data_IF_827383075608
#
_entry.id   IF_827383075608
#
_cell.length_a   1.000
_cell.length_b   1.000
_cell.length_c   1.000
_cell.angle_alpha   90.00
_cell.angle_beta   90.00
_cell.angle_gamma   90.00
#
_symmetry.space_group_name_H-M   'P 1'
#
loop_
_entity.id
_entity.type
_entity.pdbx_description
1 polymer ?
#
# COMPACT_ATOMS: atom_id res chain seq x y z
N UNK A 1 3.52 0.42 5.37
CA UNK A 1 4.31 -0.25 4.31
C UNK A 1 4.17 0.49 2.43
N UNK A 2 4.89 0.35 1.65
CA UNK A 2 4.56 0.97 0.11
C UNK A 2 4.48 0.30 0.12
N UNK A 3 2.91 0.16 -1.01
CA UNK A 3 2.31 -0.84 -2.46
C UNK A 3 3.52 -0.94 -3.25
N UNK A 4 2.99 -2.17 -4.27
CA UNK A 4 4.10 -2.45 -5.24
C UNK A 4 3.68 -1.08 -6.54
N UNK A 5 4.59 -0.94 -7.09
CA UNK A 5 4.83 -0.07 -8.16
C UNK A 5 3.98 -0.79 -9.52
N UNK A 6 2.94 -0.39 -10.07
CA UNK A 6 2.20 -0.74 -11.26
C UNK A 6 2.25 0.05 -12.48
N UNK A 7 1.89 -0.74 -13.59
CA UNK A 7 2.04 0.21 -15.07
C UNK A 7 1.07 -0.64 -15.13
N UNK A 8 0.49 -0.10 -17.13
CA UNK A 8 -0.79 -0.69 -17.25
C UNK A 8 -0.26 -1.37 -18.54
N UNK A 9 -0.51 -2.69 -18.40
CA UNK A 9 -0.40 -3.75 -19.91
C UNK A 9 1.16 -4.07 -19.17
N UNK A 10 1.64 -4.55 -17.99
CA UNK A 10 2.83 -4.86 -17.86
C UNK A 10 2.93 -6.36 -18.27
N UNK A 11 3.32 -6.44 -19.60
CA UNK A 11 3.49 -8.31 -19.95
C UNK A 11 4.61 -8.08 -21.57
N UNK A 12 5.32 -8.89 -20.67
CA UNK A 12 6.85 -9.46 -21.40
C UNK A 12 6.71 -10.82 -21.78
N UNK A 13 8.02 -10.88 -22.37
CA UNK A 13 7.81 -11.97 -23.02
C UNK A 13 9.64 -12.30 -22.92
N UNK A 14 9.81 -13.69 -21.94
CA UNK A 14 11.11 -14.80 -21.73
C UNK A 14 11.79 -14.31 -23.26
N UNK A 15 12.98 -14.19 -23.44
CA UNK A 15 13.78 -14.23 -24.55
C UNK A 15 14.36 -15.76 -24.39
N UNK A 16 14.71 -16.45 -23.98
CA UNK A 16 15.15 -17.85 -23.32
C UNK A 16 15.11 -18.77 -22.20
N UNK A 17 14.91 -20.00 -22.56
CA UNK A 17 14.35 -21.06 -21.12
C UNK A 17 15.45 -20.79 -20.11
N UNK A 18 15.07 -21.16 -18.87
CA UNK A 18 15.89 -21.08 -17.99
C UNK A 18 15.24 -22.12 -16.67
N UNK A 19 15.92 -22.55 -16.04
CA UNK A 19 15.80 -23.87 -15.22
C UNK A 19 14.78 -23.02 -13.62
N UNK A 20 14.35 -24.51 -12.74
CA UNK A 20 13.80 -23.83 -11.77
C UNK A 20 15.10 -22.76 -10.50
N UNK A 21 15.75 -23.12 -10.28
CA UNK A 21 16.99 -22.19 -9.99
C UNK A 21 17.50 -20.86 -10.00
N UNK A 22 17.33 -20.77 -11.41
CA UNK A 22 17.56 -19.31 -12.13
C UNK A 22 16.62 -17.93 -11.57
N UNK A 23 17.64 -17.18 -10.93
CA UNK A 23 17.14 -15.42 -10.61
C UNK A 23 17.33 -14.27 -11.70
N UNK A 24 17.85 -14.70 -12.50
CA UNK A 24 17.99 -13.65 -13.87
C UNK A 24 17.44 -14.17 -14.61
N UNK A 25 16.64 -12.78 -15.20
CA UNK A 25 15.92 -13.47 -16.64
C UNK A 25 15.88 -12.72 -17.20
N UNK A 26 16.46 -12.73 -18.44
CA UNK A 26 16.60 -11.73 -19.86
C UNK A 26 15.19 -11.99 -20.54
N UNK A 27 15.17 -10.86 -20.81
CA UNK A 27 13.49 -10.69 -21.88
C UNK A 27 14.05 -10.34 -23.46
N UNK A 28 12.30 -10.27 -23.87
CA UNK A 28 12.85 -9.90 -25.49
C UNK A 28 13.35 -8.57 -25.43
N UNK A 29 13.79 -8.06 -26.67
CA UNK A 29 14.52 -6.40 -26.55
C UNK A 29 13.76 -5.67 -26.50
N UNK A 30 13.59 -4.56 -25.51
CA UNK A 30 12.48 -3.72 -24.96
C UNK A 30 11.63 -3.72 -24.29
N UNK A 31 11.17 -5.06 -23.83
CA UNK A 31 10.25 -5.86 -23.32
C UNK A 31 10.38 -4.93 -21.26
N UNK A 32 11.71 -5.07 -21.20
CA UNK A 32 11.92 -4.34 -19.63
C UNK A 32 10.99 -3.18 -19.52
N UNK A 33 10.96 -2.15 -20.61
CA UNK A 33 10.44 -0.93 -20.72
C UNK A 33 8.80 -0.75 -20.36
N UNK A 34 8.50 -2.17 -20.52
CA UNK A 34 6.64 -2.22 -20.18
C UNK A 34 6.15 -2.56 -18.60
N UNK A 35 7.51 -2.33 -17.92
CA UNK A 35 7.67 -3.03 -16.61
C UNK A 35 7.69 -1.76 -15.71
N UNK A 36 7.24 -1.60 -14.40
CA UNK A 36 7.47 -0.66 -13.57
C UNK A 36 9.10 -0.45 -12.99
N UNK A 37 9.57 0.52 -12.80
CA UNK A 37 10.91 1.13 -12.32
C UNK A 37 11.04 -0.12 -11.00
N UNK A 38 12.05 -0.33 -10.75
CA UNK A 38 12.81 -0.69 -9.43
C UNK A 38 13.39 -0.15 -8.66
N UNK A 39 13.34 1.30 -8.65
CA UNK A 39 14.28 2.62 -8.07
C UNK A 39 13.78 2.23 -6.80
N UNK A 40 14.56 2.82 -5.74
CA UNK A 40 14.14 2.54 -4.31
C UNK A 40 13.96 1.85 -3.48
N UNK A 41 14.35 0.64 -4.10
CA UNK A 41 14.43 -0.51 -3.16
C UNK A 41 12.45 -1.58 -3.75
N UNK A 42 11.93 -1.06 -4.23
CA UNK A 42 10.27 -1.23 -4.52
C UNK A 42 10.79 -2.67 -5.58
N UNK A 43 9.75 -3.47 -5.09
CA UNK A 43 10.10 -4.78 -5.81
C UNK A 43 7.86 -4.97 -6.39
N UNK A 44 7.92 -5.60 -7.00
CA UNK A 44 6.37 -6.07 -7.97
C UNK A 44 5.99 -7.74 -8.14
N UNK A 45 5.49 -8.17 -7.61
CA UNK A 45 5.07 -9.56 -8.45
C UNK A 45 5.08 -9.56 -9.83
N UNK A 46 5.39 -10.57 -10.54
CA UNK A 46 5.17 -10.70 -11.60
C UNK A 46 4.04 -12.58 -11.62
N UNK A 47 3.38 -12.76 -12.74
CA UNK A 47 2.93 -14.39 -13.15
C UNK A 47 3.55 -14.66 -14.42
N UNK A 48 4.18 -15.95 -14.44
CA UNK A 48 4.96 -16.51 -15.41
C UNK A 48 4.63 -18.14 -15.37
N UNK A 49 4.32 -18.13 -17.27
CA UNK A 49 3.57 -19.53 -17.45
C UNK A 49 3.93 -19.25 -19.05
N UNK A 50 3.88 -20.65 -19.51
CA UNK A 50 3.79 -21.28 -20.70
C UNK A 50 2.69 -21.02 -21.65
N UNK A 51 3.00 -19.53 -22.28
CA UNK A 51 1.83 -19.17 -22.86
C UNK A 51 2.15 -19.74 -24.53
N UNK A 52 1.78 -20.70 -25.01
CA UNK A 52 2.47 -21.14 -26.08
C UNK A 52 1.01 -22.19 -25.83
N UNK A 53 0.64 -23.19 -24.80
CA UNK A 53 -0.15 -24.36 -24.02
C UNK A 53 -1.38 -23.91 -23.75
N UNK A 54 -0.92 -22.93 -23.00
CA UNK A 54 -1.85 -21.93 -21.82
C UNK A 54 -2.32 -20.76 -22.22
N UNK A 55 -3.36 -20.17 -22.69
CA UNK A 55 -3.57 -18.73 -22.70
C UNK A 55 -3.57 -18.36 -21.88
N UNK A 56 -4.40 -18.55 -21.16
CA UNK A 56 -4.67 -17.95 -19.10
C UNK A 56 -3.57 -18.39 -18.33
N UNK A 57 -3.28 -17.93 -17.69
CA UNK A 57 -1.88 -18.31 -16.88
C UNK A 57 -2.67 -19.24 -15.26
N UNK A 58 -4.15 -19.13 -15.24
CA UNK A 58 -4.47 -20.01 -14.72
C UNK A 58 -4.51 -21.38 -14.55
N UNK A 59 -4.63 -21.36 -16.08
CA UNK A 59 -4.60 -23.15 -16.31
C UNK A 59 -3.22 -23.57 -16.70
N UNK A 60 -1.95 -22.93 -16.31
CA UNK A 60 -0.40 -23.93 -16.78
C UNK A 60 -0.85 -24.27 -15.19
N UNK A 61 -0.40 -25.79 -14.61
CA UNK A 61 0.20 -25.85 -13.63
C UNK A 61 1.20 -26.13 -13.09
N UNK A 62 2.15 -25.01 -14.01
CA UNK A 62 3.47 -25.19 -13.57
C UNK A 62 3.48 -23.37 -13.56
N UNK A 63 2.14 -22.63 -13.03
CA UNK A 63 2.06 -21.13 -13.46
C UNK A 63 3.10 -21.17 -11.75
N UNK A 64 3.80 -19.96 -12.13
CA UNK A 64 4.66 -19.15 -11.20
C UNK A 64 4.46 -18.07 -10.69
N UNK A 65 4.69 -17.47 -9.50
CA UNK A 65 4.40 -16.20 -9.22
C UNK A 65 6.25 -15.80 -8.44
N UNK A 66 6.41 -14.86 -9.42
CA UNK A 66 8.01 -14.34 -8.82
C UNK A 66 7.89 -12.95 -8.29
N UNK A 67 8.89 -12.45 -7.83
CA UNK A 67 8.89 -10.97 -7.18
C UNK A 67 10.13 -10.98 -8.03
N UNK A 68 9.70 -10.06 -8.40
CA UNK A 68 11.39 -8.67 -9.15
C UNK A 68 11.59 -7.72 -7.84
N UNK A 69 13.07 -7.99 -7.86
CA UNK A 69 13.95 -6.77 -7.05
C UNK A 69 14.66 -6.38 -7.44
N UNK A 70 15.22 -6.52 -8.81
CA UNK A 70 16.15 -5.37 -9.79
C UNK A 70 15.26 -5.13 -11.17
N UNK A 71 15.25 -4.51 -12.12
CA UNK A 71 15.22 -4.26 -13.50
C UNK A 71 16.39 -3.63 -14.15
N UNK A 72 16.87 -3.95 -15.13
CA UNK A 72 18.60 -3.17 -15.66
C UNK A 72 18.26 -3.19 -16.94
N UNK A 73 17.54 -2.70 -17.83
CA UNK A 73 17.07 -2.68 -19.40
C UNK A 73 16.33 -3.90 -19.45
N UNK A 74 16.73 -5.08 -20.13
CA UNK A 74 15.56 -5.98 -20.42
C UNK A 74 16.24 -7.34 -19.18
N UNK A 75 17.03 -7.02 -18.71
CA UNK A 75 17.27 -8.55 -17.53
C UNK A 75 16.21 -7.83 -16.24
N UNK A 76 15.62 -9.38 -15.37
CA UNK A 76 15.14 -9.29 -14.40
C UNK A 76 15.82 -9.68 -13.15
N UNK A 77 16.21 -9.92 -12.15
CA UNK A 77 16.47 -10.23 -11.24
C UNK A 77 14.94 -10.40 -10.40
N UNK A 78 15.00 -12.00 -9.61
CA UNK A 78 13.79 -12.40 -8.85
C UNK A 78 14.16 -13.30 -7.99
N UNK A 79 13.01 -13.01 -7.12
CA UNK A 79 12.76 -14.19 -6.08
C UNK A 79 11.80 -15.40 -7.01
N UNK A 80 12.23 -17.01 -6.76
CA UNK A 80 10.95 -17.43 -7.35
C UNK A 80 9.86 -17.97 -6.55
N UNK A 81 8.86 -18.80 -6.57
CA UNK A 81 7.90 -19.00 -5.50
C UNK A 81 7.93 -18.81 -4.56
N UNK A 82 6.87 -17.50 -5.15
CA UNK A 82 5.91 -16.56 -4.46
C UNK A 82 4.62 -16.87 -4.33
N UNK A 83 3.83 -16.42 -3.28
CA UNK A 83 2.29 -16.41 -2.94
C UNK A 83 2.19 -18.05 -2.74
N UNK A 84 2.77 -19.08 -2.53
CA UNK A 84 1.91 -20.16 -2.55
C UNK A 84 2.27 -20.95 -3.65
N UNK A 85 3.06 -20.58 -4.70
CA UNK A 85 3.30 -21.03 -5.66
C UNK A 85 4.75 -21.58 -5.49
N UNK A 86 4.92 -22.50 -6.95
CA UNK A 86 6.46 -23.57 -7.24
C UNK A 86 7.05 -23.16 -7.90
N UNK A 87 8.72 -23.06 -7.63
CA UNK A 87 9.65 -22.92 -8.97
C UNK A 87 9.48 -24.13 -9.83
N UNK A 88 9.33 -23.89 -11.21
CA UNK A 88 9.23 -24.81 -12.53
C UNK A 88 10.08 -24.04 -13.21
N UNK A 89 10.72 -25.32 -14.08
CA UNK A 89 10.86 -25.26 -15.29
C UNK A 89 10.55 -24.31 -16.26
N UNK A 90 11.55 -23.38 -16.84
CA UNK A 90 10.67 -22.48 -17.95
C UNK A 90 11.36 -22.73 -19.57
N UNK A 91 11.80 -23.90 -19.69
CA UNK A 91 12.68 -24.11 -20.64
C UNK A 91 12.21 -25.84 -21.55
N UNK A 92 10.64 -25.75 -21.97
CA UNK A 92 10.33 -26.87 -22.86
C UNK A 92 10.53 -26.25 -24.40
N UNK A 93 11.66 -27.04 -25.30
CA UNK A 93 11.44 -27.11 -26.42
C UNK A 93 10.18 -26.43 -27.35
N UNK A 94 10.15 -25.38 -28.08
CA UNK A 94 9.22 -25.10 -28.95
C UNK A 94 7.94 -24.34 -28.12
N UNK A 95 8.41 -23.80 -27.43
CA UNK A 95 7.61 -22.84 -25.89
C UNK A 95 8.14 -21.62 -25.83
N UNK A 96 6.94 -20.61 -25.79
CA UNK A 96 7.11 -19.21 -25.26
C UNK A 96 6.27 -19.29 -23.82
N UNK A 97 7.33 -18.44 -23.16
CA UNK A 97 6.62 -17.64 -21.61
C UNK A 97 6.86 -16.76 -21.72
N UNK A 98 5.45 -16.09 -20.99
CA UNK A 98 4.96 -14.80 -20.30
C UNK A 98 5.67 -14.71 -19.12
N UNK A 99 5.89 -13.25 -19.00
CA UNK A 99 5.65 -12.95 -17.73
C UNK A 99 4.37 -11.54 -17.65
N UNK A 100 3.32 -11.89 -17.04
CA UNK A 100 2.50 -10.21 -16.45
C UNK A 100 2.33 -9.71 -14.97
N UNK A 101 2.04 -8.71 -14.83
CA UNK A 101 1.92 -7.62 -14.22
C UNK A 101 0.45 -8.51 -13.67
N UNK A 102 -0.05 -9.17 -13.06
CA UNK A 102 -1.19 -9.25 -12.67
C UNK A 102 -1.83 -8.68 -11.09
N UNK A 103 -2.86 -8.69 -10.60
CA UNK A 103 -3.54 -8.41 -9.56
C UNK A 103 -3.49 -9.61 -8.80
N UNK A 104 -2.51 -9.81 -7.70
CA UNK A 104 -1.88 -10.71 -6.99
C UNK A 104 -3.15 -10.90 -5.73
N UNK A 105 -3.29 -12.08 -4.91
CA UNK A 105 -3.54 -12.17 -3.35
C UNK A 105 -2.83 -11.22 -2.50
N UNK A 106 -1.54 -10.66 -2.67
CA UNK A 106 -0.66 -9.83 -1.84
C UNK A 106 -0.66 -8.80 -2.28
N UNK A 107 -0.86 -8.28 -3.15
CA UNK A 107 -1.26 -6.92 -3.84
C UNK A 107 -2.86 -6.42 -3.06
N UNK A 108 -3.55 -7.20 -3.20
CA UNK A 108 -5.20 -6.75 -2.28
C UNK A 108 -4.21 -6.84 -1.08
N UNK A 109 -4.13 -8.19 -0.05
CA UNK A 109 -3.91 -7.91 1.32
C UNK A 109 -2.87 -6.40 1.52
N UNK A 110 -1.67 -6.17 0.85
CA UNK A 110 -1.19 -4.95 1.37
C UNK A 110 -1.86 -3.68 0.91
N UNK A 111 -2.50 -3.64 -0.12
CA UNK A 111 -4.13 -2.48 -0.33
C UNK A 111 -4.89 -2.43 0.98
N UNK A 112 -5.27 -3.52 1.22
CA UNK A 112 -6.42 -3.68 2.39
C UNK A 112 -5.98 -3.29 3.75
N UNK A 113 -4.19 -3.20 3.76
CA UNK A 113 -3.67 -3.19 5.19
C UNK A 113 -3.40 -1.66 5.05
N UNK A 114 -2.68 -1.01 3.65
CA UNK A 114 -2.67 0.37 4.39
C UNK A 114 -4.06 0.80 3.97
N UNK A 115 -5.40 0.48 3.24
CA UNK A 115 -6.60 1.10 4.30
C UNK A 115 -6.80 1.06 5.64
N UNK A 116 -6.71 -0.04 6.21
CA UNK A 116 -6.95 -0.27 7.40
C UNK A 116 -5.91 0.39 8.28
N UNK A 117 -4.67 0.95 7.64
CA UNK A 117 -3.37 1.67 8.35
C UNK A 117 -3.99 2.92 8.34
N UNK A 118 -5.32 3.31 7.44
CA UNK A 118 -5.88 4.59 7.81
C UNK A 118 -6.95 4.62 8.53
N UNK A 119 -6.81 4.32 9.75
CA UNK A 119 -7.46 4.63 10.72
C UNK A 119 -7.01 6.14 11.08
N UNK A 120 -8.20 7.00 11.49
CA UNK A 120 -7.99 8.11 11.99
C UNK A 120 -9.33 8.02 13.53
N UNK A 121 -8.75 7.71 14.35
CA UNK A 121 -8.58 6.76 15.56
C UNK A 121 -9.30 8.23 16.43
N UNK A 122 -10.83 8.02 16.74
CA UNK A 122 -11.08 9.32 17.96
C UNK A 122 -11.07 8.69 19.08
N UNK A 123 -10.20 9.57 19.82
CA UNK A 123 -9.99 9.68 21.62
C UNK A 123 -11.38 10.61 21.77
N UNK A 124 -12.53 10.33 22.98
CA UNK A 124 -12.88 11.37 23.88
C UNK A 124 -12.04 10.99 24.89
N UNK A 125 -11.79 12.58 25.05
CA UNK A 125 -11.05 13.20 26.60
C UNK A 125 -11.15 12.31 27.86
N UNK A 126 -10.68 12.42 28.86
CA UNK A 126 -10.68 12.44 29.97
C UNK A 126 -12.00 13.33 31.13
N UNK A 127 -12.00 14.37 31.18
CA UNK A 127 -13.43 15.27 31.69
C UNK A 127 -14.62 14.88 30.57
N UNK A 128 -15.61 15.02 31.43
CA UNK A 128 -17.00 15.50 30.98
C UNK A 128 -17.12 17.04 30.81
N UNK A 129 -17.81 16.90 29.59
CA UNK A 129 -17.51 18.27 29.01
C UNK A 129 -18.69 19.45 29.97
N UNK A 130 -18.66 20.55 30.13
CA UNK A 130 -19.17 21.80 31.23
C UNK A 130 -19.01 22.54 30.23
N UNK A 131 -19.84 24.17 30.92
CA UNK A 131 -19.93 25.11 30.64
C UNK A 131 -18.83 26.24 31.02
N UNK A 132 -18.02 25.42 31.87
CA UNK A 132 -16.29 25.93 32.09
C UNK A 132 -15.33 25.46 32.23
N UNK A 133 -15.63 23.96 30.93
CA UNK A 133 -14.22 23.09 30.90
C UNK A 133 -13.81 23.79 29.84
N UNK A 134 -12.55 24.13 29.32
CA UNK A 134 -11.47 24.61 28.13
C UNK A 134 -10.61 23.77 27.99
N UNK A 135 -10.04 22.42 29.03
CA UNK A 135 -9.01 21.88 29.33
C UNK A 135 -9.37 20.55 28.85
N UNK A 136 -9.15 19.81 27.76
CA UNK A 136 -9.56 18.36 27.49
C UNK A 136 -8.26 17.31 27.17
N UNK A 137 -8.19 16.51 28.21
CA UNK A 137 -6.71 15.97 28.09
C UNK A 137 -7.01 14.62 27.02
N UNK A 138 -6.12 14.68 26.24
CA UNK A 138 -5.51 13.40 25.20
C UNK A 138 -4.40 12.74 25.63
N UNK A 139 -4.55 11.67 24.96
CA UNK A 139 -3.50 10.77 24.87
C UNK A 139 -2.03 11.05 24.40
N UNK A 140 -2.56 12.02 23.55
CA UNK A 140 -1.17 12.69 22.24
C UNK A 140 -2.06 13.93 21.34
N UNK A 141 -1.39 14.86 21.09
CA UNK A 141 -2.00 15.85 20.19
C UNK A 141 -2.93 15.35 19.13
N UNK A 142 -4.28 15.74 19.33
CA UNK A 142 -4.97 15.91 18.36
C UNK A 142 -4.56 16.27 17.07
N UNK A 143 -4.69 15.43 15.49
CA UNK A 143 -4.80 16.18 14.54
C UNK A 143 -6.29 17.62 14.41
N UNK A 144 -7.33 17.17 15.09
CA UNK A 144 -8.31 18.04 14.81
C UNK A 144 -8.93 17.76 16.11
N UNK A 145 -10.05 18.51 16.35
CA UNK A 145 -10.70 18.54 17.51
C UNK A 145 -12.47 18.66 17.33
N UNK A 146 -13.24 17.76 17.33
CA UNK A 146 -14.47 17.93 16.85
C UNK A 146 -15.35 18.08 18.61
N UNK A 147 -16.45 19.31 18.15
CA UNK A 147 -17.47 19.98 19.30
C UNK A 147 -18.19 19.91 19.17
N UNK A 148 -19.51 19.39 19.52
CA UNK A 148 -21.05 19.63 19.34
C UNK A 148 -21.04 19.33 17.58
N UNK A 149 -20.45 18.19 16.93
CA UNK A 149 -20.49 17.99 15.72
C UNK A 149 -19.52 18.94 14.74
N UNK A 150 -19.00 19.78 15.21
CA UNK A 150 -18.39 20.70 14.09
C UNK A 150 -16.53 20.58 14.60
N UNK A 151 -15.93 20.29 13.07
CA UNK A 151 -14.76 20.07 13.13
C UNK A 151 -13.69 21.19 13.40
N UNK A 152 -13.05 21.25 14.04
CA UNK A 152 -11.73 22.15 13.96
C UNK A 152 -10.22 21.49 14.03
N UNK A 153 -9.65 22.01 12.86
CA UNK A 153 -8.32 21.67 12.55
C UNK A 153 -7.61 22.74 13.59
N UNK A 154 -5.83 22.13 12.99
CA UNK A 154 -4.81 23.23 14.15
C UNK A 154 -4.78 24.62 13.91
N UNK A 155 -5.59 24.95 12.36
CA UNK A 155 -5.43 26.41 12.27
C UNK A 155 -7.29 26.70 12.23
N UNK A 156 -7.89 26.44 12.58
CA UNK A 156 -9.66 26.64 12.31
C UNK A 156 -9.44 27.80 13.23
N UNK A 157 -10.12 29.19 12.92
CA UNK A 157 -10.45 30.03 14.24
C UNK A 157 -11.39 30.69 14.39
N UNK A 158 -12.17 31.16 15.63
CA UNK A 158 -13.27 31.77 15.40
C UNK A 158 -13.15 33.18 15.92
N UNK A 159 -13.27 33.85 15.38
CA UNK A 159 -13.46 35.76 15.25
C UNK A 159 -12.22 36.16 15.25
N UNK A 160 -11.13 35.19 14.28
CA UNK A 160 -10.01 35.34 14.35
C UNK A 160 -8.71 34.70 15.19
N UNK A 161 -9.06 34.32 16.51
CA UNK A 161 -8.43 33.13 17.17
C UNK A 161 -8.24 32.01 16.92
N UNK A 162 -7.35 31.23 17.32
CA UNK A 162 -7.55 30.07 17.10
C UNK A 162 -8.57 29.18 17.74
N UNK A 163 -9.31 28.36 17.40
CA UNK A 163 -10.22 27.25 18.14
C UNK A 163 -9.98 26.86 19.06
N UNK A 164 -8.77 26.48 19.11
CA UNK A 164 -7.63 25.47 20.05
C UNK A 164 -6.67 25.66 19.98
N UNK A 165 -5.62 25.22 21.33
CA UNK A 165 -4.40 25.20 21.13
C UNK A 165 -4.23 23.79 21.43
N UNK A 166 -2.69 23.54 21.76
CA UNK A 166 -2.21 22.16 22.56
C UNK A 166 -1.21 22.57 23.58
N UNK A 167 -1.54 22.29 24.91
CA UNK A 167 -0.41 23.01 25.61
C UNK A 167 0.96 21.83 25.86
N UNK A 168 0.88 20.37 25.49
CA UNK A 168 1.52 19.58 25.62
C UNK A 168 1.06 18.37 26.10
N UNK A 169 -0.28 18.31 26.55
CA UNK A 169 -0.88 17.06 27.29
C UNK A 169 -3.03 17.44 27.05
N UNK A 170 -3.26 18.97 26.98
CA UNK A 170 -4.39 19.13 26.56
C UNK A 170 -4.49 20.00 25.28
N UNK A 171 -5.98 19.69 24.58
CA UNK A 171 -6.38 20.45 23.81
C UNK A 171 -7.42 21.61 24.88
N UNK A 172 -6.90 22.60 24.65
CA UNK A 172 -6.99 24.34 25.28
C UNK A 172 -7.88 24.89 24.00
N UNK A 173 -9.42 24.74 24.37
CA UNK A 173 -10.86 25.12 23.60
C UNK A 173 -10.14 26.92 24.40
N UNK A 174 -10.88 27.79 23.39
CA UNK A 174 -11.21 29.12 23.38
C UNK A 174 -12.90 29.39 24.03
N UNK A 175 -13.39 28.28 24.23
CA UNK A 175 -14.83 28.84 24.41
C UNK A 175 -15.42 26.83 25.07
N UNK A 176 -16.42 27.20 26.12
CA UNK A 176 -16.54 25.88 26.80
C UNK A 176 -17.28 25.39 25.62
N UNK A 177 -17.63 23.71 25.77
CA UNK A 177 -18.44 22.75 24.50
C UNK A 177 -19.88 22.87 25.30
N UNK A 178 -19.88 22.99 26.33
CA UNK A 178 -21.83 23.03 27.16
C UNK A 178 -21.33 22.30 27.55
N UNK A 179 -22.51 22.22 28.80
CA UNK A 179 -23.15 21.02 29.42
C UNK A 179 -24.30 20.31 28.64
N UNK A 180 -23.36 18.89 28.47
CA UNK A 180 -24.24 18.17 28.02
C UNK A 180 -23.98 17.89 26.30
N UNK A 181 -22.69 18.72 26.20
CA UNK A 181 -21.89 18.65 24.95
C UNK A 181 -20.89 17.15 24.65
N UNK A 182 -20.70 17.59 23.24
CA UNK A 182 -19.99 16.51 22.87
C UNK A 182 -18.60 16.69 22.47
N UNK A 183 -17.00 16.39 22.93
CA UNK A 183 -16.26 16.54 22.38
C UNK A 183 -15.18 15.37 22.19
N UNK A 184 -14.48 14.93 20.96
CA UNK A 184 -13.37 14.25 20.85
C UNK A 184 -12.30 14.56 19.85
N UNK A 185 -11.59 14.11 19.94
CA UNK A 185 -10.38 14.25 19.60
C UNK A 185 -10.06 13.23 18.13
N UNK A 186 -9.54 13.77 17.15
CA UNK A 186 -9.32 13.27 15.45
C UNK A 186 -7.55 12.98 16.07
N UNK A 187 -6.87 11.49 15.96
CA UNK A 187 -5.64 11.62 16.59
C UNK A 187 -4.63 11.13 15.60
#
# INVERSE_FOLDING_TARGET
MALDPVTNFGKVTVSTGYSAADTSVALFSGHGARLPSTGGGQGYNLVWWNSTDYPDPSDDPNVEIVRVTALAADVLTITRAQEGTSASTKNTAGKTYLMALAMTKKMIDDISAAIAAVDYPTEVPATTPDDTTLLYPFSKQPKAVVINGSTFIRTSKIGGTLAWTWDGANAVLQFPVGSGGDIFGIM
#
